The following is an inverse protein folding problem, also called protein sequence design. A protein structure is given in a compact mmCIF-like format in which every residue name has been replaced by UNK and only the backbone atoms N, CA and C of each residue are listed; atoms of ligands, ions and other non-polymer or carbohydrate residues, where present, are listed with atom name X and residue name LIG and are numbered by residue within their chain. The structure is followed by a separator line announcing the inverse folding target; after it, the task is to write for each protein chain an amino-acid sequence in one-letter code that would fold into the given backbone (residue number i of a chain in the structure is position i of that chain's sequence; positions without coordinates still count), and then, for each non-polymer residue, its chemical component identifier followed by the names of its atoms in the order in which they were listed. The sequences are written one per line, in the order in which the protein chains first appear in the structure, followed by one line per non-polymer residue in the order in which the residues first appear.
data_IF_000689664859
#
_entry.id   IF_000689664859
#
_cell.length_a   1.000
_cell.length_b   1.000
_cell.length_c   1.000
_cell.angle_alpha   90.00
_cell.angle_beta   90.00
_cell.angle_gamma   90.00
#
_symmetry.space_group_name_H-M   'P 1'
#
loop_
_entity.id
_entity.type
_entity.pdbx_description
1 polymer ?
#
# COMPACT_ATOMS: atom_id res chain seq x y z
N UNK A 1 0.27 12.58 -18.46
CA UNK A 1 -0.73 11.65 -18.25
C UNK A 1 -0.79 10.71 -19.23
N UNK A 2 -1.02 9.60 -18.44
CA UNK A 2 -1.21 7.79 -19.07
C UNK A 2 -2.91 8.07 -18.81
N UNK A 3 -3.39 7.64 -20.35
CA UNK A 3 -4.56 7.16 -20.16
C UNK A 3 -5.13 5.71 -20.29
N UNK A 4 -5.71 5.07 -19.76
CA UNK A 4 -6.37 3.88 -20.16
C UNK A 4 -8.05 3.85 -20.61
N UNK A 5 -8.08 3.39 -21.82
CA UNK A 5 -9.32 3.67 -22.54
C UNK A 5 -10.11 2.69 -21.93
N UNK A 6 -11.61 2.09 -21.87
CA UNK A 6 -12.50 1.18 -21.78
C UNK A 6 -11.38 -0.02 -22.22
N UNK A 7 -11.67 -0.91 -21.47
CA UNK A 7 -11.06 -2.64 -21.33
C UNK A 7 -10.82 -3.08 -19.82
N UNK A 8 -10.18 -4.18 -20.16
CA UNK A 8 -9.59 -4.90 -18.78
C UNK A 8 -8.26 -4.68 -19.39
N UNK A 9 -7.06 -4.38 -18.38
CA UNK A 9 -5.74 -4.62 -18.41
C UNK A 9 -4.77 -5.27 -17.63
N UNK A 10 -4.35 -6.54 -17.81
CA UNK A 10 -3.73 -7.16 -16.50
C UNK A 10 -2.23 -6.73 -16.60
N UNK A 11 -2.21 -6.54 -15.57
CA UNK A 11 -0.80 -6.06 -15.09
C UNK A 11 -0.04 -7.03 -13.73
N UNK A 12 1.04 -6.77 -13.78
CA UNK A 12 1.94 -6.92 -12.44
C UNK A 12 2.04 -5.62 -12.02
N UNK A 13 2.92 -5.44 -11.16
CA UNK A 13 3.89 -3.79 -10.22
C UNK A 13 4.12 -3.04 -11.30
N UNK A 14 3.71 -1.49 -11.38
CA UNK A 14 3.48 -0.66 -11.94
C UNK A 14 4.05 0.61 -11.47
N UNK A 15 5.21 1.57 -11.80
CA UNK A 15 5.77 2.17 -10.87
C UNK A 15 5.38 3.66 -11.70
N UNK A 16 4.30 4.59 -10.96
CA UNK A 16 4.63 5.49 -11.99
C UNK A 16 5.24 6.74 -11.29
N UNK A 17 6.05 7.24 -12.71
CA UNK A 17 6.66 8.10 -13.07
C UNK A 17 6.16 9.80 -12.10
N UNK A 18 7.26 10.14 -11.97
CA UNK A 18 6.76 11.59 -11.50
C UNK A 18 6.18 12.83 -12.23
N UNK A 19 5.45 13.16 -11.85
CA UNK A 19 4.05 14.14 -12.60
C UNK A 19 3.32 13.56 -13.74
N UNK A 20 3.36 12.34 -13.02
CA UNK A 20 2.33 11.28 -13.64
C UNK A 20 0.61 11.15 -13.06
N UNK A 21 -0.57 11.37 -13.94
CA UNK A 21 -1.50 11.00 -13.62
C UNK A 21 -2.08 10.01 -14.89
N UNK A 22 -1.98 8.90 -13.75
CA UNK A 22 -3.03 7.78 -14.68
C UNK A 22 -4.89 8.03 -14.66
N UNK A 23 -4.90 8.26 -15.86
CA UNK A 23 -6.57 8.26 -16.06
C UNK A 23 -6.89 6.70 -16.14
N UNK A 24 -8.20 6.66 -16.07
CA UNK A 24 -9.13 5.29 -16.16
C UNK A 24 -10.24 5.76 -16.59
N UNK A 25 -10.66 5.91 -18.18
CA UNK A 25 -11.84 5.65 -18.84
C UNK A 25 -13.24 4.94 -17.91
N UNK A 26 -14.55 5.50 -18.30
CA UNK A 26 -15.61 4.33 -18.57
C UNK A 26 -15.19 2.77 -18.47
N UNK A 27 -15.76 1.60 -17.44
CA UNK A 27 -15.56 0.36 -17.97
C UNK A 27 -14.16 0.02 -18.19
N UNK A 28 -13.00 0.68 -17.01
CA UNK A 28 -11.71 0.25 -17.61
C UNK A 28 -11.84 -0.50 -16.26
N UNK A 29 -10.94 -2.04 -15.95
CA UNK A 29 -10.72 -3.02 -15.37
C UNK A 29 -8.89 -2.51 -15.21
N UNK A 30 -7.95 -1.96 -14.44
CA UNK A 30 -6.96 -2.58 -13.79
C UNK A 30 -6.81 -3.25 -13.42
N UNK A 31 -6.03 -5.11 -13.99
CA UNK A 31 -6.50 -6.02 -12.99
C UNK A 31 -5.27 -6.23 -12.35
N UNK A 32 -4.65 -6.72 -11.63
CA UNK A 32 -3.63 -7.34 -10.80
C UNK A 32 -3.28 -8.99 -11.49
N UNK A 33 -1.57 -9.37 -11.62
CA UNK A 33 -1.83 -10.62 -11.35
C UNK A 33 -1.50 -11.49 -10.28
N UNK A 34 -1.80 -12.32 -10.53
CA UNK A 34 -2.17 -13.31 -9.32
C UNK A 34 -0.69 -14.07 -9.16
N UNK A 35 0.32 -13.80 -10.61
CA UNK A 35 1.55 -14.74 -10.44
C UNK A 35 2.50 -13.69 -9.71
N UNK A 36 3.16 -14.13 -8.57
CA UNK A 36 4.27 -13.48 -7.36
C UNK A 36 5.35 -13.12 -8.29
N UNK A 37 5.51 -13.24 -9.64
CA UNK A 37 7.22 -13.28 -10.60
C UNK A 37 6.99 -12.43 -11.10
N UNK A 38 5.48 -11.29 -11.16
CA UNK A 38 5.14 -10.46 -11.52
C UNK A 38 5.23 -9.11 -10.96
N UNK A 39 5.59 -9.36 -9.81
CA UNK A 39 6.07 -8.31 -8.63
C UNK A 39 7.56 -8.12 -8.02
N UNK A 40 8.25 -8.05 -8.55
CA UNK A 40 9.16 -7.22 -7.98
C UNK A 40 9.68 -7.31 -6.71
N UNK A 41 10.50 -8.10 -5.87
CA UNK A 41 10.84 -8.46 -4.67
C UNK A 41 12.24 -7.30 -3.69
N UNK A 42 11.15 -6.21 -3.13
CA UNK A 42 12.10 -5.16 -2.75
C UNK A 42 12.05 -5.25 -1.45
N UNK A 43 13.16 -4.74 -0.88
CA UNK A 43 13.16 -4.81 1.03
C UNK A 43 12.05 -3.96 1.47
N UNK A 44 12.15 -4.91 2.75
CA UNK A 44 10.38 -3.84 3.80
C UNK A 44 10.95 -2.38 4.06
N UNK A 45 9.95 -1.47 4.04
CA UNK A 45 10.18 -0.24 4.04
C UNK A 45 10.60 -0.27 5.55
N UNK A 46 11.60 1.22 5.75
CA UNK A 46 12.26 2.04 6.91
C UNK A 46 10.91 2.07 8.19
N UNK A 47 11.21 1.46 9.09
CA UNK A 47 10.72 0.90 9.84
C UNK A 47 9.38 -0.44 10.36
N UNK A 48 10.13 -0.90 9.20
CA UNK A 48 9.15 -2.88 9.03
C UNK A 48 10.57 -3.47 8.71
N UNK A 49 11.76 -3.24 8.84
CA UNK A 49 12.79 -4.33 8.54
C UNK A 49 12.82 -4.62 9.81
N UNK A 50 14.58 -5.35 9.56
CA UNK A 50 15.72 -5.30 11.00
C UNK A 50 16.01 -4.09 11.19
N UNK A 51 16.32 -3.38 12.43
CA UNK A 51 16.54 -1.98 12.33
C UNK A 51 18.58 -2.14 12.03
N UNK A 52 18.92 -1.68 10.61
CA UNK A 52 20.46 -0.90 10.74
C UNK A 52 20.20 0.73 11.21
N UNK A 53 20.79 0.28 12.28
CA UNK A 53 21.73 1.95 11.99
C UNK A 53 20.50 3.02 12.01
N UNK A 54 19.31 2.75 13.24
CA UNK A 54 18.57 4.46 13.82
C UNK A 54 19.12 4.33 14.99
N UNK A 55 19.16 5.40 15.40
CA UNK A 55 19.46 6.03 16.74
C UNK A 55 20.28 4.94 17.85
N UNK A 56 20.33 4.06 17.85
CA UNK A 56 21.01 3.06 19.10
C UNK A 56 21.59 1.70 18.35
N UNK A 57 22.85 2.28 18.50
CA UNK A 57 24.24 0.86 18.09
C UNK A 57 24.11 -0.08 18.41
N UNK A 58 22.75 -0.42 19.69
CA UNK A 58 22.64 -1.63 20.41
C UNK A 58 21.54 -2.48 20.21
N UNK A 59 21.45 -3.00 19.34
CA UNK A 59 20.37 -4.28 19.92
C UNK A 59 20.28 -5.07 20.56
N UNK A 60 21.56 -5.88 21.06
CA UNK A 60 21.91 -6.21 22.54
C UNK A 60 21.69 -5.84 23.39
N UNK A 61 21.71 -4.19 23.55
CA UNK A 61 21.69 -3.80 24.78
C UNK A 61 20.25 -3.26 25.48
N UNK A 62 19.13 -3.01 24.40
CA UNK A 62 18.04 -2.93 24.66
C UNK A 62 17.15 -4.00 24.26
N UNK A 63 17.24 -4.82 25.06
CA UNK A 63 15.99 -5.87 25.00
C UNK A 63 14.96 -5.48 24.28
N UNK A 64 14.43 -5.31 23.16
CA UNK A 64 13.31 -5.07 22.55
C UNK A 64 12.38 -6.21 22.16
N UNK A 65 12.43 -7.06 22.81
CA UNK A 65 11.39 -7.98 23.27
C UNK A 65 11.03 -7.95 24.84
N UNK A 66 11.27 -7.15 25.32
CA UNK A 66 10.84 -6.86 26.71
C UNK A 66 10.07 -5.35 26.45
N UNK A 67 10.02 -4.69 25.54
CA UNK A 67 9.04 -3.79 25.36
C UNK A 67 7.88 -3.82 24.54
N UNK A 68 7.65 -5.07 24.85
CA UNK A 68 6.34 -5.60 23.88
C UNK A 68 6.32 -5.00 22.49
N UNK A 69 7.56 -4.91 21.93
CA UNK A 69 7.68 -4.69 20.15
C UNK A 69 7.61 -5.60 19.81
N UNK A 70 6.62 -6.13 18.40
CA UNK A 70 6.26 -7.81 18.57
C UNK A 70 7.43 -7.96 17.71
N UNK A 71 7.25 -9.23 17.46
CA UNK A 71 8.19 -10.10 16.81
C UNK A 71 8.97 -9.33 15.59
N UNK A 72 10.35 -10.01 15.70
CA UNK A 72 11.28 -9.02 14.37
C UNK A 72 10.29 -9.65 12.75
N UNK A 73 9.71 -8.71 11.75
CA UNK A 73 9.33 -8.78 10.47
C UNK A 73 9.32 -10.13 9.48
N UNK A 74 8.24 -11.00 10.14
CA UNK A 74 8.69 -11.91 9.18
C UNK A 74 9.25 -12.16 8.16
N UNK A 75 9.29 -10.95 7.21
CA UNK A 75 10.15 -11.05 6.28
C UNK A 75 10.79 -10.08 5.72
N UNK A 76 11.67 -9.79 5.50
CA UNK A 76 12.91 -9.01 5.64
C UNK A 76 12.79 -8.26 3.44
N UNK A 77 11.83 -9.04 3.09
CA UNK A 77 11.23 -8.38 1.50
C UNK A 77 10.19 -8.45 1.39
N UNK A 78 9.72 -8.10 0.60
CA UNK A 78 8.16 -7.85 0.40
C UNK A 78 7.96 -7.76 -1.12
N UNK A 79 6.85 -7.95 -2.28
CA UNK A 79 6.33 -7.65 -3.06
C UNK A 79 6.46 -6.12 -3.25
N UNK A 80 6.62 -6.16 -4.47
CA UNK A 80 6.19 -4.55 -4.56
C UNK A 80 4.87 -4.29 -4.58
N UNK A 81 3.97 -3.30 -4.02
CA UNK A 81 2.63 -2.62 -4.62
C UNK A 81 2.39 -2.88 -6.43
N UNK A 82 1.25 -3.24 -6.57
CA UNK A 82 0.30 -2.86 -7.78
C UNK A 82 0.61 -1.81 -8.65
N UNK A 83 0.53 -0.62 -7.92
CA UNK A 83 0.40 0.49 -7.81
C UNK A 83 1.53 1.34 -7.57
N UNK A 84 2.58 1.87 -7.40
CA UNK A 84 3.49 2.58 -6.44
C UNK A 84 4.02 3.89 -7.34
N UNK A 85 4.63 5.06 -6.43
CA UNK A 85 5.13 5.76 -7.41
C UNK A 85 6.63 5.61 -7.07
N UNK A 86 7.59 6.74 -8.32
CA UNK A 86 9.29 6.28 -7.86
C UNK A 86 9.30 7.22 -6.92
N UNK A 87 10.03 6.91 -5.58
CA UNK A 87 10.55 7.21 -4.82
C UNK A 87 10.94 8.83 -4.66
N UNK A 88 10.29 10.03 -4.44
CA UNK A 88 10.65 11.30 -4.25
C UNK A 88 10.01 12.01 -5.48
N UNK A 89 8.95 11.35 -6.05
CA UNK A 89 8.20 12.12 -6.62
C UNK A 89 7.23 13.21 -6.52
N UNK A 90 6.70 13.85 -7.19
CA UNK A 90 5.92 15.11 -6.69
C UNK A 90 4.81 14.61 -8.32
N UNK A 91 3.37 15.54 -7.75
CA UNK A 91 2.67 15.21 -8.56
C UNK A 91 1.62 14.28 -9.39
N UNK A 92 1.69 12.83 -8.52
CA UNK A 92 1.16 11.77 -8.67
C UNK A 92 -0.39 11.43 -8.50
N UNK A 93 -1.45 11.80 -9.52
CA UNK A 93 -2.28 11.51 -9.41
C UNK A 93 -2.64 9.75 -10.26
N UNK A 94 -4.07 9.29 -9.76
CA UNK A 94 -5.11 7.95 -10.21
C UNK A 94 -6.57 8.56 -10.59
N UNK A 95 -7.00 8.79 -11.51
CA UNK A 95 -8.27 9.27 -11.50
C UNK A 95 -9.03 8.57 -12.35
N UNK A 96 -10.53 8.05 -11.47
CA UNK A 96 -11.03 7.50 -12.89
C UNK A 96 -12.83 8.79 -12.81
N UNK A 97 -13.27 7.60 -13.54
CA UNK A 97 -14.76 7.99 -14.00
C UNK A 97 -15.92 7.85 -12.67
N UNK A 98 -15.42 7.30 -11.78
CA UNK A 98 -16.28 6.98 -10.46
C UNK A 98 -15.98 5.29 -10.39
N UNK A 99 -16.53 4.97 -9.28
CA UNK A 99 -16.41 3.89 -8.33
C UNK A 99 -17.18 2.23 -9.02
N UNK A 100 -18.05 2.63 -9.82
CA UNK A 100 -18.69 1.73 -10.68
C UNK A 100 -18.47 1.65 -12.03
N UNK A 101 -17.39 2.74 -12.43
CA UNK A 101 -17.17 2.84 -13.72
C UNK A 101 -15.20 2.28 -14.06
N UNK A 102 -14.74 2.81 -13.39
CA UNK A 102 -13.10 2.30 -13.10
C UNK A 102 -12.56 1.92 -12.02
N UNK A 103 -12.07 0.74 -12.11
CA UNK A 103 -11.93 -0.38 -10.55
C UNK A 103 -10.13 -0.85 -10.99
N UNK A 104 -9.77 -0.80 -10.10
CA UNK A 104 -7.99 -1.79 -9.86
C UNK A 104 -8.68 -2.57 -8.83
N UNK A 105 -8.54 -3.86 -9.70
CA UNK A 105 -8.94 -5.46 -9.13
C UNK A 105 -7.46 -6.00 -8.87
N UNK A 106 -7.75 -6.07 -7.47
CA UNK A 106 -6.13 -6.60 -6.54
C UNK A 106 -6.01 -8.23 -6.74
N UNK A 107 -7.10 -8.75 -7.07
CA UNK A 107 -7.05 -10.08 -7.17
C UNK A 107 -6.56 -10.91 -5.91
N UNK A 108 -6.89 -10.23 -4.85
CA UNK A 108 -6.55 -10.79 -3.63
C UNK A 108 -6.20 -12.14 -2.75
N UNK A 109 -7.66 -12.96 -3.43
CA UNK A 109 -7.89 -14.63 -2.83
C UNK A 109 -6.73 -15.63 -3.04
N UNK A 110 -5.53 -15.69 -3.69
CA UNK A 110 -4.57 -16.44 -4.00
C UNK A 110 -3.67 -15.89 -2.75
N UNK A 111 -3.34 -14.89 -2.75
CA UNK A 111 -2.34 -14.18 -1.45
C UNK A 111 -2.67 -14.32 -0.22
N UNK A 112 -4.53 -14.24 -0.07
CA UNK A 112 -5.00 -14.69 1.87
C UNK A 112 -4.41 -15.95 1.69
N UNK A 113 -4.91 -16.55 0.39
CA UNK A 113 -4.93 -18.41 0.70
C UNK A 113 -3.62 -18.64 1.15
N UNK A 114 -2.25 -18.02 0.16
CA UNK A 114 -1.22 -18.57 0.68
C UNK A 114 -0.95 -17.95 2.21
N UNK A 115 -1.46 -17.14 2.84
CA UNK A 115 -0.90 -16.51 3.91
C UNK A 115 -1.69 -17.37 5.07
N UNK A 116 -2.53 -17.80 4.32
CA UNK A 116 -3.32 -18.87 5.77
C UNK A 116 -2.65 -20.51 5.57
N UNK A 117 -2.43 -20.55 4.67
CA UNK A 117 -2.08 -21.97 4.40
C UNK A 117 -0.19 -22.00 4.99
N UNK A 118 0.40 -20.65 5.26
CA UNK A 118 1.70 -20.58 6.03
C UNK A 118 2.48 -20.28 4.53
N UNK A 119 2.32 -20.55 3.14
CA UNK A 119 3.38 -20.42 1.58
C UNK A 119 3.44 -19.67 1.23
N UNK A 120 3.83 -18.09 2.28
CA UNK A 120 4.58 -17.03 1.65
C UNK A 120 5.84 -17.07 2.64
N UNK A 121 6.57 -16.62 1.33
CA UNK A 121 8.00 -16.69 1.12
C UNK A 121 8.54 -15.50 1.74
N UNK A 122 7.84 -13.87 1.29
CA UNK A 122 8.00 -12.65 1.39
C UNK A 122 6.57 -11.81 1.67
N UNK A 123 6.77 -10.52 2.01
CA UNK A 123 5.24 -10.09 2.01
C UNK A 123 4.29 -9.85 0.79
N UNK A 124 3.03 -9.67 1.16
CA UNK A 124 2.32 -9.76 0.11
C UNK A 124 2.39 -7.84 -0.35
N UNK A 125 1.98 -7.99 -1.96
CA UNK A 125 2.05 -6.48 -2.36
C UNK A 125 0.99 -5.59 -1.76
N UNK A 126 1.40 -4.41 -1.29
CA UNK A 126 -0.24 -3.69 -1.36
C UNK A 126 -0.79 -3.25 -2.57
N UNK A 127 -1.88 -2.55 -3.23
CA UNK A 127 -2.99 -2.30 -3.69
C UNK A 127 -2.11 -1.25 -4.31
N UNK A 128 -2.18 -0.16 -3.58
CA UNK A 128 -1.42 1.07 -4.05
C UNK A 128 -0.60 1.86 -2.96
N UNK A 129 0.53 1.89 -3.51
CA UNK A 129 1.66 2.67 -2.29
C UNK A 129 2.47 3.39 -3.11
N UNK A 130 2.00 4.98 -2.90
CA UNK A 130 3.07 5.71 -2.95
C UNK A 130 4.14 6.09 -1.87
N UNK A 131 5.56 6.66 -2.30
CA UNK A 131 6.47 6.15 -1.74
C UNK A 131 7.08 7.41 -1.50
N UNK A 132 7.48 8.09 -0.29
CA UNK A 132 8.21 9.40 -0.73
C UNK A 132 7.40 10.04 -1.10
N UNK A 133 6.70 10.50 -1.78
CA UNK A 133 5.73 10.98 -2.57
C UNK A 133 5.27 12.64 -2.05
N UNK A 134 5.39 13.65 -2.77
CA UNK A 134 4.81 14.54 -2.36
C UNK A 134 3.14 15.38 -3.73
N UNK A 135 2.32 15.59 -3.09
CA UNK A 135 1.27 15.43 -3.51
C UNK A 135 0.93 14.32 -4.63
N UNK A 136 0.24 13.52 -3.64
CA UNK A 136 -0.51 12.32 -4.26
C UNK A 136 -1.92 12.36 -4.46
N UNK A 137 -2.49 12.11 -5.61
CA UNK A 137 -4.12 12.10 -5.73
C UNK A 137 -4.88 10.84 -5.98
N UNK A 138 -5.70 10.36 -5.45
CA UNK A 138 -6.60 9.16 -5.85
C UNK A 138 -8.04 9.29 -5.79
N UNK A 139 -8.29 9.77 -6.71
CA UNK A 139 -10.01 9.90 -6.74
C UNK A 139 -11.00 9.33 -7.38
N UNK A 140 -12.18 8.89 -7.73
CA UNK A 140 -13.20 8.39 -8.42
C UNK A 140 -12.98 6.70 -8.84
N UNK A 141 -12.08 6.35 -8.34
CA UNK A 141 -11.98 4.57 -8.20
C UNK A 141 -12.69 3.86 -7.38
N UNK A 142 -12.92 2.18 -7.74
CA UNK A 142 -12.89 1.36 -7.19
C UNK A 142 -11.70 0.57 -6.32
N UNK A 143 -11.18 0.33 -5.47
CA UNK A 143 -10.23 -0.62 -4.91
C UNK A 143 -10.28 -1.67 -4.42
N UNK A 144 -10.31 -2.88 -4.97
CA UNK A 144 -11.60 -4.23 -4.79
C UNK A 144 -10.41 -4.66 -4.42
N UNK A 145 -10.03 -5.68 -3.86
CA UNK A 145 -9.85 -7.23 -3.08
C UNK A 145 -8.02 -7.20 -3.07
N UNK A 146 -7.69 -5.97 -2.64
CA UNK A 146 -6.54 -6.14 -2.34
C UNK A 146 -5.61 -7.12 -1.64
N UNK A 147 -4.25 -7.74 -1.95
CA UNK A 147 -3.69 -8.92 -1.75
C UNK A 147 -3.06 -8.57 -0.06
N UNK A 148 -2.43 -7.31 0.40
CA UNK A 148 -2.61 -6.90 1.70
C UNK A 148 -3.26 -5.38 1.47
N UNK A 149 -2.27 -4.50 2.56
CA UNK A 149 -3.17 -3.26 2.78
C UNK A 149 -3.43 -2.79 1.19
N UNK A 150 -4.84 -1.91 1.11
CA UNK A 150 -5.28 -1.21 -0.19
C UNK A 150 -4.36 0.01 -0.51
N UNK A 151 -4.52 1.00 0.01
CA UNK A 151 -3.75 2.23 0.24
C UNK A 151 -3.26 2.66 1.16
N UNK A 152 -1.73 2.64 0.87
CA UNK A 152 -0.92 2.41 1.92
C UNK A 152 0.55 3.69 1.49
N UNK A 153 -0.20 4.78 1.55
CA UNK A 153 0.61 5.81 1.47
C UNK A 153 2.05 5.77 2.68
N UNK A 154 3.29 5.80 2.02
CA UNK A 154 4.38 5.86 2.69
C UNK A 154 4.82 7.30 2.96
N UNK A 155 5.26 7.64 3.97
CA UNK A 155 6.43 9.16 4.03
C UNK A 155 6.23 9.83 3.37
N UNK A 156 4.82 10.31 2.98
CA UNK A 156 4.50 11.24 1.81
C UNK A 156 3.91 12.46 2.23
N UNK A 157 3.55 13.34 1.44
CA UNK A 157 2.82 14.24 2.06
C UNK A 157 2.08 15.04 0.96
N UNK A 158 1.34 15.91 1.55
CA UNK A 158 -0.18 16.65 0.61
C UNK A 158 -0.51 15.43 -0.07
N UNK A 159 -1.93 14.67 0.36
CA UNK A 159 -2.46 13.40 -0.06
C UNK A 159 -4.02 13.92 -0.24
N UNK A 160 -4.29 13.67 -1.16
CA UNK A 160 -6.01 13.68 -1.09
C UNK A 160 -6.58 11.82 -1.86
N UNK A 161 -7.50 11.27 -0.56
CA UNK A 161 -8.42 10.04 -1.09
C UNK A 161 -9.65 10.77 -1.32
N UNK A 162 -10.12 10.41 -2.29
CA UNK A 162 -11.35 11.24 -2.55
C UNK A 162 -12.46 10.44 -3.40
N UNK A 163 -13.39 10.17 -3.56
CA UNK A 163 -14.75 9.55 -3.81
C UNK A 163 -14.47 7.86 -4.05
N UNK A 164 -13.85 7.59 -3.49
CA UNK A 164 -13.57 6.13 -3.63
C UNK A 164 -14.64 4.71 -3.09
N UNK A 165 -14.49 3.88 -3.64
CA UNK A 165 -15.04 2.71 -3.28
C UNK A 165 -13.72 1.72 -2.93
N UNK A 166 -13.90 0.98 -1.23
CA UNK A 166 -12.75 0.47 -1.14
C UNK A 166 -13.33 -1.05 -0.49
N UNK A 167 -13.23 -1.81 -1.40
CA UNK A 167 -13.62 -3.34 -0.36
C UNK A 167 -12.56 -4.48 -1.00
N UNK A 168 -13.06 -5.28 0.07
CA UNK A 168 -12.51 -6.81 0.30
C UNK A 168 -13.04 -7.91 1.01
N UNK A 169 -12.54 -8.57 0.52
CA UNK A 169 -13.69 -10.06 1.44
C UNK A 169 -13.24 -9.87 2.86
N UNK A 170 -14.61 -9.61 3.71
CA UNK A 170 -14.58 -9.38 5.18
C UNK A 170 -14.16 -10.47 5.97
N UNK A 171 -13.65 -11.75 5.30
CA UNK A 171 -13.97 -13.08 6.21
C UNK A 171 -12.71 -13.88 5.59
N UNK A 172 -11.99 -13.60 4.39
CA UNK A 172 -10.58 -14.00 4.52
C UNK A 172 -9.78 -13.01 3.85
N UNK A 173 -10.22 -11.61 3.59
CA UNK A 173 -8.93 -10.58 3.02
C UNK A 173 -8.50 -10.02 4.82
N UNK A 174 -7.51 -11.07 4.80
CA UNK A 174 -6.97 -10.97 5.99
C UNK A 174 -5.96 -9.69 6.03
N UNK A 175 -5.92 -8.69 6.54
CA UNK A 175 -5.11 -7.00 6.59
C UNK A 175 -5.18 -6.87 5.52
N UNK A 176 -6.50 -7.01 4.85
CA UNK A 176 -7.48 -5.87 3.77
C UNK A 176 -7.23 -4.56 4.13
N UNK A 177 -6.31 -3.64 5.50
CA UNK A 177 -7.25 -2.61 5.81
C UNK A 177 -7.42 -1.58 4.24
N UNK A 178 -8.14 -0.88 4.41
CA UNK A 178 -8.74 -0.05 3.60
C UNK A 178 -7.55 1.57 3.13
N UNK A 179 -7.40 2.09 3.98
CA UNK A 179 -6.06 3.55 4.51
C UNK A 179 -5.51 3.27 4.89
N UNK A 180 -4.41 3.07 5.00
CA UNK A 180 -3.30 3.61 6.11
C UNK A 180 -2.35 4.33 5.78
N UNK A 181 -2.23 5.45 6.08
CA UNK A 181 -1.28 7.13 5.99
C UNK A 181 -0.01 6.42 7.23
N UNK A 182 0.95 6.13 6.51
CA UNK A 182 2.21 5.68 7.19
C UNK A 182 3.41 6.86 7.18
N UNK A 183 3.31 7.70 8.78
CA UNK A 183 5.00 8.49 8.44
C UNK A 183 4.16 9.52 7.77
N UNK A 184 2.86 10.05 7.43
CA UNK A 184 2.58 10.91 6.50
C UNK A 184 2.36 12.15 7.09
N UNK A 185 1.77 13.68 6.28
CA UNK A 185 1.24 14.35 6.77
C UNK A 185 0.68 15.45 5.90
N UNK A 186 -0.35 16.11 6.13
CA UNK A 186 -1.83 16.57 5.46
C UNK A 186 -2.27 15.41 4.77
N UNK A 187 -3.14 14.56 4.89
CA UNK A 187 -3.91 13.71 4.13
C UNK A 187 -5.48 13.99 4.84
N UNK A 188 -5.60 13.65 3.45
CA UNK A 188 -7.54 14.25 2.96
C UNK A 188 -8.01 13.05 2.45
N UNK A 189 -8.88 12.20 3.47
CA UNK A 189 -9.87 11.19 3.05
C UNK A 189 -11.25 11.76 3.01
N UNK A 190 -11.77 11.96 1.94
CA UNK A 190 -13.45 12.10 2.15
C UNK A 190 -14.38 11.41 0.91
N UNK A 191 -15.36 11.77 1.36
CA UNK A 191 -16.50 10.34 0.00
C UNK A 191 -16.34 9.62 -0.33
N UNK A 192 -15.48 8.56 0.79
CA UNK A 192 -15.11 7.23 1.02
C UNK A 192 -15.88 6.11 1.50
N UNK A 193 -16.31 5.26 0.73
CA UNK A 193 -16.28 3.67 1.20
C UNK A 193 -15.94 2.90 1.49
N UNK A 194 -15.58 1.94 2.48
CA UNK A 194 -14.44 1.20 2.76
C UNK A 194 -15.71 0.22 3.48
N UNK A 195 -15.37 -1.10 2.94
CA UNK A 195 -15.88 -2.38 3.41
C UNK A 195 -14.54 -3.55 3.18
N UNK A 196 -13.56 -3.87 4.13
CA UNK A 196 -12.46 -4.32 4.24
C UNK A 196 -12.64 -5.94 5.26
N UNK A 197 -11.99 -6.45 5.17
CA UNK A 197 -11.41 -7.26 6.14
C UNK A 197 -10.97 -7.29 7.19
N UNK A 198 -9.94 -6.09 7.46
CA UNK A 198 -9.99 -5.20 8.32
C UNK A 198 -10.08 -3.72 8.85
N UNK A 199 -8.61 -2.86 9.37
CA UNK A 199 -9.50 -1.51 9.62
C UNK A 199 -9.62 -1.18 8.32
N UNK A 200 -10.71 0.19 8.38
CA UNK A 200 -11.10 1.40 7.21
C UNK A 200 -9.96 2.24 7.36
N UNK A 201 -9.30 2.76 8.38
CA UNK A 201 -8.35 3.53 8.42
C UNK A 201 -7.58 3.15 9.70
N UNK A 202 -6.45 2.83 9.50
CA UNK A 202 -4.92 2.41 10.37
C UNK A 202 -4.00 3.81 10.18
N UNK A 203 -3.60 4.62 11.26
CA UNK A 203 -2.84 5.64 10.69
C UNK A 203 -1.42 4.51 11.37
N UNK A 204 -0.33 4.64 10.58
CA UNK A 204 1.15 3.94 11.07
C UNK A 204 2.06 5.19 11.02
N UNK A 205 3.10 4.18 11.58
CA UNK A 205 4.78 4.83 11.62
C UNK A 205 5.36 3.61 12.03
N UNK A 206 5.42 3.02 11.00
CA UNK A 206 5.69 2.19 11.50
C UNK A 206 5.76 0.87 12.53
N UNK A 207 6.46 -0.33 12.71
CA UNK A 207 6.26 -1.70 13.56
C UNK A 207 7.78 -1.91 14.26
N UNK A 208 8.97 -1.17 14.29
CA UNK A 208 9.99 -1.35 14.76
C UNK A 208 10.48 -0.35 15.31
N UNK A 209 11.72 0.39 15.95
CA UNK A 209 12.20 0.91 16.78
C UNK A 209 12.63 2.19 15.32
N UNK A 210 12.80 1.99 14.51
CA UNK A 210 13.46 2.54 13.28
C UNK A 210 11.46 3.51 12.96
N UNK A 211 10.70 3.02 12.66
CA UNK A 211 9.47 3.70 13.16
C UNK A 211 8.82 4.69 14.12
N UNK A 212 9.55 4.06 15.22
CA UNK A 212 9.20 4.84 16.60
C UNK A 212 10.16 6.38 16.46
N UNK A 213 11.30 6.12 15.85
CA UNK A 213 12.17 7.12 15.51
C UNK A 213 11.69 8.21 14.66
N UNK A 214 10.87 7.93 13.84
CA UNK A 214 10.54 8.55 12.78
C UNK A 214 9.00 9.94 13.15
N UNK A 215 8.76 8.90 14.12
CA UNK A 215 7.47 9.45 15.33
C UNK A 215 7.98 10.56 15.71
N UNK A 216 8.69 10.32 16.54
CA UNK A 216 9.66 11.23 17.10
C UNK A 216 10.32 12.93 16.50
N UNK A 217 10.49 12.40 14.87
CA UNK A 217 11.32 13.38 14.93
C UNK A 217 10.54 14.69 13.18
N UNK A 218 9.11 14.52 13.24
CA UNK A 218 8.12 15.06 12.85
C UNK A 218 7.04 15.47 14.02
#
# INVERSE_FOLDING_TARGET
MAYLPPGTYHTGSLVLPNKTTLRMGTNTTLLASTNPADYPLVNALPGYGVPRDCCCNDWEKYNCSSLGIGNPPRYTQRHRALLTSAPGSVDIAVEGEGPSLSIIDGQGWPWWYKFESGGLYAGRPHLVEPLFTTGFRIESVWLKDSPFWTLHPYASDHITIRGLKITADRVRGHNTDGVDPDSCSDVLVEDTYVSVGDDAVAIKSGIDFAGQCLCLCL
#
